data_IF_511260110599
#
_entry.id   IF_511260110599
#
_cell.length_a   1.000
_cell.length_b   1.000
_cell.length_c   1.000
_cell.angle_alpha   90.00
_cell.angle_beta   90.00
_cell.angle_gamma   90.00
#
_symmetry.space_group_name_H-M   'P 1'
#
loop_
_entity.id
_entity.type
_entity.pdbx_description
1 polymer ?
#
# COMPACT_ATOMS: atom_id res chain seq x y z
N UNK A 1 10.54 -23.23 18.46
CA UNK A 1 10.85 -23.08 17.15
C UNK A 1 10.79 -21.96 16.19
N UNK A 2 11.30 -21.11 15.63
CA UNK A 2 10.98 -19.63 15.02
C UNK A 2 11.06 -19.92 13.93
N UNK A 3 9.53 -19.03 13.03
CA UNK A 3 9.10 -18.92 11.67
C UNK A 3 10.13 -17.88 11.34
N UNK A 4 10.64 -18.15 9.87
CA UNK A 4 11.00 -17.65 8.87
C UNK A 4 10.09 -15.84 8.91
N UNK A 5 11.04 -15.12 7.99
CA UNK A 5 10.18 -13.84 8.15
C UNK A 5 9.15 -13.63 6.99
N UNK A 6 9.28 -14.40 5.67
CA UNK A 6 8.01 -14.94 4.92
C UNK A 6 7.13 -15.40 5.70
N UNK A 7 7.18 -16.77 6.46
CA UNK A 7 5.96 -17.05 7.15
C UNK A 7 5.69 -16.34 8.11
N UNK A 8 6.62 -15.46 8.81
CA UNK A 8 5.51 -13.84 9.58
C UNK A 8 5.07 -13.38 9.19
N UNK A 9 5.53 -12.85 7.89
CA UNK A 9 4.87 -11.95 7.13
C UNK A 9 3.29 -12.12 6.62
N UNK A 10 3.21 -13.94 6.00
CA UNK A 10 1.49 -13.96 5.67
C UNK A 10 1.01 -14.49 6.13
N UNK A 11 1.65 -14.81 7.79
CA UNK A 11 1.13 -15.07 8.74
C UNK A 11 -0.02 -13.79 9.49
N UNK A 12 0.96 -12.43 9.62
CA UNK A 12 0.19 -11.46 9.96
C UNK A 12 -0.79 -11.02 8.75
N UNK A 13 -0.25 -11.03 7.18
CA UNK A 13 -1.02 -10.88 6.24
C UNK A 13 -2.45 -11.37 6.32
N UNK A 14 -3.09 -12.54 6.98
CA UNK A 14 -3.83 -13.52 6.73
C UNK A 14 -4.59 -13.79 8.45
N UNK A 15 -4.00 -13.11 9.36
CA UNK A 15 -4.25 -12.87 11.18
C UNK A 15 -5.81 -12.33 10.95
N UNK A 16 -6.31 -11.65 10.41
CA UNK A 16 -7.37 -10.88 10.68
C UNK A 16 -8.88 -11.74 9.35
N UNK A 17 -8.66 -12.55 8.74
CA UNK A 17 -9.37 -13.23 7.61
C UNK A 17 -8.99 -12.63 6.42
N UNK A 18 -8.01 -12.00 6.16
CA UNK A 18 -7.29 -11.48 5.37
C UNK A 18 -6.96 -12.89 4.06
N UNK A 19 -7.81 -14.07 3.67
CA UNK A 19 -7.43 -14.94 2.72
C UNK A 19 -8.11 -14.91 1.51
N UNK A 20 -8.64 -14.14 1.52
CA UNK A 20 -9.25 -14.22 -0.26
C UNK A 20 -8.60 -13.03 -1.00
N UNK A 21 -8.35 -13.77 -2.16
CA UNK A 21 -7.57 -12.50 -3.09
C UNK A 21 -9.26 -12.29 -3.79
N UNK A 22 -8.91 -10.66 -4.11
CA UNK A 22 -9.69 -9.89 -4.91
C UNK A 22 -9.90 -10.33 -6.17
N UNK A 23 -9.19 -10.92 -6.84
CA UNK A 23 -9.31 -11.40 -8.25
C UNK A 23 -8.10 -12.88 -8.14
N UNK A 24 -8.83 -13.65 -9.28
CA UNK A 24 -7.79 -14.38 -9.81
C UNK A 24 -6.54 -14.60 -10.49
N UNK A 25 -5.86 -15.25 -9.91
CA UNK A 25 -4.72 -14.75 -11.11
C UNK A 25 -3.63 -13.82 -10.50
N UNK A 26 -2.46 -14.72 -10.42
CA UNK A 26 -1.34 -13.41 -9.79
C UNK A 26 -1.58 -11.93 -10.01
N UNK A 27 -1.26 -12.05 -11.76
CA UNK A 27 -1.50 -10.93 -12.52
C UNK A 27 -2.43 -9.37 -12.07
N UNK A 28 -2.94 -10.10 -12.05
CA UNK A 28 -4.75 -9.24 -12.07
C UNK A 28 -4.63 -8.46 -10.20
N UNK A 29 -4.39 -9.83 -9.52
CA UNK A 29 -4.63 -9.99 -7.96
C UNK A 29 -3.22 -8.46 -8.06
N UNK A 30 -2.03 -8.85 -8.38
CA UNK A 30 -1.22 -7.91 -8.15
C UNK A 30 -1.48 -6.56 -8.50
N UNK A 31 -1.82 -5.82 -9.97
CA UNK A 31 -2.52 -4.89 -10.06
C UNK A 31 -3.14 -4.29 -9.12
N UNK A 32 -4.47 -4.86 -8.86
CA UNK A 32 -4.89 -4.42 -7.63
C UNK A 32 -4.61 -3.75 -6.70
N UNK A 33 -3.58 -4.83 -5.87
CA UNK A 33 -2.78 -4.47 -4.94
C UNK A 33 -2.48 -2.77 -4.88
N UNK A 34 -1.36 -3.09 -6.39
CA UNK A 34 -0.45 -1.73 -6.69
C UNK A 34 -1.63 -0.18 -7.07
N UNK A 35 -2.84 -0.59 -7.79
CA UNK A 35 -3.63 0.48 -7.60
C UNK A 35 -4.29 0.95 -6.03
N UNK A 36 -4.47 0.18 -5.37
CA UNK A 36 -5.16 -0.16 -4.13
C UNK A 36 -4.47 0.61 -3.31
N UNK A 37 -2.84 0.45 -3.52
CA UNK A 37 -1.89 0.99 -2.61
C UNK A 37 -1.27 2.34 -2.84
N UNK A 38 -1.61 2.53 -4.38
CA UNK A 38 -1.38 4.12 -4.49
C UNK A 38 -2.28 5.28 -4.47
N UNK A 39 -3.08 4.36 -4.42
CA UNK A 39 -4.91 5.61 -4.18
C UNK A 39 -4.59 5.67 -2.44
N UNK A 40 -4.18 4.74 -1.68
CA UNK A 40 -4.08 5.18 -0.04
C UNK A 40 -2.88 5.94 0.25
N UNK A 41 -1.56 5.99 -0.60
CA UNK A 41 -0.44 6.51 -0.29
C UNK A 41 -0.51 8.14 -1.08
N UNK A 42 -1.42 8.33 -2.09
CA UNK A 42 -1.68 9.29 -2.49
C UNK A 42 -2.74 10.32 -1.61
N UNK A 43 -3.49 9.63 -1.19
CA UNK A 43 -4.55 10.15 0.28
C UNK A 43 -4.14 10.46 1.37
N UNK A 44 -3.10 9.70 1.82
CA UNK A 44 -2.21 9.87 3.06
C UNK A 44 -0.54 11.23 2.13
N UNK A 45 -0.78 11.37 1.37
CA UNK A 45 0.06 12.37 0.53
C UNK A 45 -0.62 13.21 0.87
N UNK A 46 -1.58 13.77 0.29
CA UNK A 46 -2.74 14.77 0.27
C UNK A 46 -3.10 15.13 1.45
N UNK A 47 -3.12 14.13 2.45
CA UNK A 47 -3.19 15.31 4.13
C UNK A 47 -2.07 15.38 4.58
N UNK A 48 -0.54 15.23 4.19
CA UNK A 48 0.43 15.60 4.30
C UNK A 48 1.36 16.62 3.43
N UNK A 49 -0.35 17.38 2.96
CA UNK A 49 0.23 18.38 2.07
C UNK A 49 0.70 18.15 1.01
N UNK A 50 0.64 17.22 0.14
CA UNK A 50 0.58 17.34 -1.75
C UNK A 50 -0.35 18.00 -2.18
N UNK A 51 -0.01 19.30 -2.93
CA UNK A 51 -0.38 20.11 -3.44
C UNK A 51 0.31 19.91 -5.03
N UNK A 52 -0.42 20.77 -6.11
CA UNK A 52 0.11 20.78 -7.67
C UNK A 52 0.70 22.24 -7.77
N UNK A 53 1.69 22.55 -8.18
CA UNK A 53 2.21 23.96 -8.34
C UNK A 53 2.56 23.87 -10.04
N UNK A 54 2.47 24.54 -10.77
CA UNK A 54 2.54 24.43 -12.39
C UNK A 54 2.76 23.38 -13.15
N UNK A 55 1.68 22.67 -12.80
CA UNK A 55 1.38 21.38 -13.26
C UNK A 55 2.58 19.97 -12.68
N UNK A 56 3.58 20.49 -11.86
CA UNK A 56 4.11 19.19 -10.83
C UNK A 56 3.16 19.57 -9.55
N UNK A 57 3.86 18.25 -8.84
CA UNK A 57 3.20 17.94 -7.39
C UNK A 57 4.61 17.79 -7.04
N UNK A 58 4.03 18.46 -5.89
CA UNK A 58 5.03 19.52 -4.62
C UNK A 58 4.56 18.77 -2.98
N UNK A 59 5.42 17.93 -2.77
CA UNK A 59 5.04 17.75 -0.92
C UNK A 59 5.43 18.74 0.04
N UNK A 60 5.43 19.14 1.08
CA UNK A 60 5.65 20.11 2.17
C UNK A 60 6.90 18.97 3.17
N UNK A 61 7.95 19.85 2.66
CA UNK A 61 8.84 18.88 3.89
C UNK A 61 8.23 18.65 5.15
N UNK A 62 8.56 17.51 5.40
CA UNK A 62 8.58 17.23 6.76
C UNK A 62 9.13 17.79 7.99
N UNK A 63 8.37 19.02 8.71
CA UNK A 63 9.30 19.40 10.15
C UNK A 63 9.62 18.81 11.03
N UNK A 64 10.80 18.54 11.02
CA UNK A 64 11.61 17.35 12.26
C UNK A 64 11.03 18.09 13.93
#
# INVERSE_FOLDING_TARGET
RWRPPVERAVAWLVHHGNRRLRYRGTLKNDTWLHTRAAALNIRRLINLGLTRIDGAWHLAPATP
#
